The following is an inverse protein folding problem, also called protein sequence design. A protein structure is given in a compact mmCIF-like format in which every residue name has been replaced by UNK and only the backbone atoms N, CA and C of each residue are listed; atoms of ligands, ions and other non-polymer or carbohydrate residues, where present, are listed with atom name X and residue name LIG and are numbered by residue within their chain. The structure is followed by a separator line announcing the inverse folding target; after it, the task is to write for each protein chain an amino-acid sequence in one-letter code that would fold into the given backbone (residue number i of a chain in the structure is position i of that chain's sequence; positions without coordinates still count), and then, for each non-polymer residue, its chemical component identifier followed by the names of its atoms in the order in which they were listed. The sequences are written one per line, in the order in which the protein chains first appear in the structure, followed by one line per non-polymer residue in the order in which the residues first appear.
data_IF_089660672062
#
_entry.id   IF_089660672062
#
_cell.length_a   1.000
_cell.length_b   1.000
_cell.length_c   1.000
_cell.angle_alpha   90.00
_cell.angle_beta   90.00
_cell.angle_gamma   90.00
#
_symmetry.space_group_name_H-M   'P 1'
#
loop_
_entity.id
_entity.type
_entity.pdbx_description
1 polymer ?
#
# COMPACT_ATOMS: atom_id res chain seq x y z
N UNK A 1 19.28 15.34 -14.35
CA UNK A 1 20.17 14.01 -14.04
C UNK A 1 20.93 14.15 -13.04
N UNK A 2 21.06 15.08 -12.12
CA UNK A 2 21.15 14.36 -10.84
C UNK A 2 20.50 14.21 -10.57
N UNK A 3 18.94 13.88 -9.60
CA UNK A 3 18.23 13.23 -9.22
C UNK A 3 18.70 12.20 -9.30
N UNK A 4 18.85 11.98 -10.57
CA UNK A 4 19.00 10.06 -10.77
C UNK A 4 20.50 9.45 -10.26
N UNK A 5 21.29 9.96 -10.76
CA UNK A 5 22.79 9.42 -10.02
C UNK A 5 22.72 9.33 -8.60
N UNK A 6 21.97 10.54 -8.29
CA UNK A 6 21.51 10.04 -6.50
C UNK A 6 20.76 8.62 -6.15
N UNK A 7 20.02 8.91 -6.84
CA UNK A 7 18.92 7.03 -6.60
C UNK A 7 19.71 6.16 -7.23
N UNK A 8 20.85 6.07 -7.99
CA UNK A 8 21.53 4.67 -7.79
C UNK A 8 22.69 4.81 -7.51
N UNK A 9 23.34 5.62 -6.50
CA UNK A 9 24.05 5.80 -5.05
C UNK A 9 24.07 5.11 -4.19
N UNK A 10 22.45 4.33 -4.16
CA UNK A 10 21.48 4.06 -3.27
C UNK A 10 21.48 2.42 -3.54
N UNK A 11 21.44 1.86 -4.86
CA UNK A 11 20.77 0.36 -4.86
C UNK A 11 22.05 -0.58 -4.46
N UNK A 12 21.39 -1.50 -3.53
CA UNK A 12 22.11 -2.40 -2.31
C UNK A 12 21.19 -3.89 -2.18
N UNK A 13 22.31 -4.40 -2.57
CA UNK A 13 21.92 -6.14 -2.71
C UNK A 13 21.03 -6.64 -1.51
N UNK A 14 21.71 -5.78 -0.42
CA UNK A 14 20.89 -6.54 1.01
C UNK A 14 19.21 -5.80 0.93
N UNK A 15 19.43 -4.79 0.18
CA UNK A 15 17.34 -3.81 -0.25
C UNK A 15 16.74 -4.75 -0.80
N UNK A 16 17.54 -4.96 -2.28
CA UNK A 16 17.32 -5.79 -3.35
C UNK A 16 16.69 -7.35 -2.71
N UNK A 17 17.52 -7.94 -2.02
CA UNK A 17 17.08 -9.37 -1.43
C UNK A 17 16.23 -9.19 -0.45
N UNK A 18 16.25 -8.27 0.37
CA UNK A 18 14.89 -7.65 1.61
C UNK A 18 13.57 -7.61 0.79
N UNK A 19 13.76 -7.39 -0.22
CA UNK A 19 12.46 -6.61 -0.96
C UNK A 19 11.94 -7.85 -1.51
N UNK A 20 12.80 -8.32 -2.44
CA UNK A 20 12.20 -10.00 -2.99
C UNK A 20 11.62 -10.84 -1.74
N UNK A 21 12.48 -10.89 -0.88
CA UNK A 21 12.00 -11.77 0.57
C UNK A 21 10.42 -11.48 0.74
N UNK A 22 10.69 -10.11 1.66
CA UNK A 22 9.40 -9.91 2.22
C UNK A 22 7.95 -9.53 1.06
N UNK A 23 7.97 -9.05 -0.22
CA UNK A 23 7.75 -7.80 -0.70
C UNK A 23 7.41 -8.98 -2.10
N UNK A 24 8.02 -9.94 -2.96
CA UNK A 24 8.19 -10.60 -3.61
C UNK A 24 7.92 -9.67 -5.77
N UNK A 25 7.33 -9.94 -6.68
CA UNK A 25 7.22 -9.01 -7.50
C UNK A 25 6.38 -7.89 -7.31
N UNK A 26 5.45 -7.43 -5.94
CA UNK A 26 4.70 -6.48 -5.84
C UNK A 26 5.57 -5.66 -4.91
N UNK A 27 6.76 -6.02 -4.55
CA UNK A 27 7.56 -4.73 -4.07
C UNK A 27 8.61 -4.29 -5.57
N UNK A 28 9.06 -5.20 -6.40
CA UNK A 28 9.62 -4.40 -7.69
C UNK A 28 8.34 -3.87 -8.64
N UNK A 29 7.41 -4.03 -8.06
CA UNK A 29 6.42 -2.97 -9.14
C UNK A 29 6.31 -1.57 -8.40
N UNK A 30 5.86 -1.21 -6.75
CA UNK A 30 6.62 0.39 -6.57
C UNK A 30 8.18 0.76 -6.58
N UNK A 31 8.74 -0.52 -5.97
CA UNK A 31 10.76 0.09 -6.17
C UNK A 31 11.52 0.18 -7.35
N UNK A 32 11.09 1.03 -7.81
CA UNK A 32 11.94 0.87 -9.13
C UNK A 32 13.66 0.67 -8.90
N UNK A 33 13.90 -0.35 -9.73
CA UNK A 33 15.17 -0.98 -9.40
C UNK A 33 16.59 0.14 -10.59
N UNK A 34 17.22 0.31 -10.35
CA UNK A 34 17.82 1.89 -11.10
C UNK A 34 19.10 1.08 -10.74
N UNK A 35 19.71 -0.21 -10.97
CA UNK A 35 21.29 -0.98 -10.77
C UNK A 35 21.86 -0.89 -12.19
N UNK A 36 20.79 -1.59 -12.69
CA UNK A 36 21.77 -1.38 -14.62
C UNK A 36 20.87 -0.32 -15.01
N UNK A 37 22.15 0.20 -16.35
CA UNK A 37 21.30 1.11 -17.77
C UNK A 37 20.03 0.30 -18.43
N UNK A 38 19.93 -0.95 -18.10
CA UNK A 38 18.50 -1.09 -18.48
C UNK A 38 17.25 -1.14 -17.44
N UNK A 39 17.58 -1.66 -16.37
CA UNK A 39 16.36 -1.15 -15.09
C UNK A 39 16.34 -0.05 -14.98
N UNK A 40 17.22 0.87 -14.88
CA UNK A 40 17.13 2.37 -15.34
C UNK A 40 15.77 3.00 -16.20
N UNK A 41 16.47 2.66 -17.56
CA UNK A 41 15.32 2.83 -18.56
C UNK A 41 13.99 2.21 -18.36
N UNK A 42 13.77 1.01 -18.04
CA UNK A 42 12.37 0.37 -17.35
C UNK A 42 12.10 1.59 -16.57
N UNK A 43 12.63 1.62 -15.38
CA UNK A 43 11.57 2.00 -14.34
C UNK A 43 11.35 3.24 -14.55
N UNK A 44 11.88 3.92 -15.43
CA UNK A 44 11.67 5.82 -16.30
C UNK A 44 10.46 5.65 -16.76
N UNK A 45 10.53 4.71 -17.99
CA UNK A 45 9.36 4.17 -18.61
C UNK A 45 8.02 3.81 -18.19
N UNK A 46 8.42 3.16 -17.05
CA UNK A 46 6.95 2.61 -16.14
C UNK A 46 6.27 3.92 -15.11
N UNK A 47 7.57 4.17 -14.48
CA UNK A 47 7.05 5.43 -14.41
C UNK A 47 5.99 6.36 -15.00
N UNK A 48 6.49 6.95 -16.31
CA UNK A 48 6.16 7.67 -17.62
C UNK A 48 4.92 7.05 -17.87
N UNK A 49 4.79 6.00 -17.89
CA UNK A 49 2.88 5.59 -18.22
C UNK A 49 2.13 5.43 -17.43
N UNK A 50 2.81 5.11 -16.25
CA UNK A 50 1.83 4.57 -15.15
C UNK A 50 1.33 6.65 -14.56
N UNK A 51 2.19 7.38 -14.49
CA UNK A 51 1.47 8.64 -14.08
C UNK A 51 1.21 9.44 -15.58
N UNK A 52 1.45 9.26 -16.59
CA UNK A 52 0.66 9.49 -18.11
C UNK A 52 -0.98 8.66 -18.25
N UNK A 53 -0.90 7.64 -17.67
CA UNK A 53 -2.42 6.85 -17.96
C UNK A 53 -3.28 7.39 -16.74
N UNK A 54 -3.08 7.42 -15.04
CA UNK A 54 -3.23 8.02 -14.08
C UNK A 54 -4.04 9.08 -14.41
N UNK A 55 -2.98 10.16 -14.90
CA UNK A 55 -3.86 11.65 -15.73
C UNK A 55 -4.74 11.51 -16.69
N UNK A 56 -4.43 11.00 -17.62
CA UNK A 56 -5.51 10.53 -18.61
C UNK A 56 -7.05 10.10 -18.12
N UNK A 57 -6.61 8.95 -17.41
CA UNK A 57 -8.11 8.39 -16.83
C UNK A 57 -8.93 9.49 -16.24
N UNK A 58 -7.95 10.27 -14.89
CA UNK A 58 -8.72 10.99 -14.14
C UNK A 58 -9.49 12.26 -14.94
N UNK A 59 -8.64 12.66 -16.01
CA UNK A 59 -9.45 13.65 -17.08
C UNK A 59 -10.49 13.32 -17.58
N UNK A 60 -11.24 11.93 -17.93
CA UNK A 60 -11.94 10.81 -19.19
C UNK A 60 -12.76 10.83 -17.88
N UNK A 61 -12.74 10.61 -16.34
CA UNK A 61 -13.73 10.21 -15.64
C UNK A 61 -14.08 11.58 -14.95
N UNK A 62 -13.51 12.73 -14.91
CA UNK A 62 -14.01 14.10 -14.50
C UNK A 62 -14.77 14.79 -15.92
N UNK A 63 -14.09 14.42 -17.05
CA UNK A 63 -15.26 14.84 -18.29
C UNK A 63 -16.56 13.67 -18.61
N UNK A 64 -16.60 12.41 -18.05
CA UNK A 64 -17.64 11.41 -18.55
C UNK A 64 -18.69 11.81 -17.22
N UNK A 65 -18.21 12.49 -16.25
CA UNK A 65 -18.99 12.98 -14.90
C UNK A 65 -19.59 14.21 -15.12
N UNK A 66 -19.00 15.27 -15.78
CA UNK A 66 -19.61 16.71 -16.50
C UNK A 66 -20.75 15.70 -17.57
N UNK A 67 -20.31 14.63 -18.31
CA UNK A 67 -21.49 14.77 -19.73
C UNK A 67 -22.51 13.98 -18.72
N UNK A 68 -22.42 13.43 -17.34
CA UNK A 68 -23.51 12.82 -16.80
C UNK A 68 -23.99 13.76 -15.29
N UNK A 69 -24.12 15.11 -15.64
CA UNK A 69 -24.53 16.12 -14.38
C UNK A 69 -26.12 15.99 -14.03
N UNK A 70 -26.86 14.76 -15.28
CA UNK A 70 -28.26 14.69 -14.38
C UNK A 70 -28.69 13.43 -14.20
N UNK A 71 -27.72 12.23 -14.29
CA UNK A 71 -27.71 11.12 -13.47
C UNK A 71 -26.53 11.12 -12.64
N UNK A 72 -27.14 11.22 -11.03
CA UNK A 72 -26.32 11.42 -9.99
C UNK A 72 -25.84 10.51 -9.85
N UNK A 73 -26.23 9.22 -9.66
CA UNK A 73 -25.58 7.81 -9.16
C UNK A 73 -24.32 7.79 -10.38
N UNK A 74 -24.40 7.77 -11.72
CA UNK A 74 -23.36 7.80 -12.85
C UNK A 74 -22.17 9.40 -11.93
N UNK A 75 -22.49 9.98 -11.94
CA UNK A 75 -21.88 11.35 -11.52
C UNK A 75 -20.73 10.61 -10.47
N UNK A 76 -21.43 10.17 -9.15
CA UNK A 76 -20.50 10.19 -7.89
C UNK A 76 -19.67 8.76 -8.25
N UNK A 77 -20.11 8.13 -8.96
CA UNK A 77 -19.28 6.82 -9.44
C UNK A 77 -18.00 7.38 -9.98
N UNK A 78 -18.56 8.35 -11.17
CA UNK A 78 -17.31 8.77 -12.07
C UNK A 78 -16.21 9.97 -11.14
N UNK A 79 -16.99 10.33 -10.06
CA UNK A 79 -15.74 11.88 -9.23
C UNK A 79 -15.26 10.40 -8.33
N UNK A 80 -15.59 9.30 -7.87
CA UNK A 80 -15.52 8.27 -6.52
C UNK A 80 -14.19 8.05 -7.36
N UNK A 81 -14.27 7.32 -9.02
CA UNK A 81 -12.81 6.95 -9.48
C UNK A 81 -11.85 7.68 -9.89
N UNK A 82 -11.78 9.14 -10.19
CA UNK A 82 -11.36 9.74 -10.64
C UNK A 82 -10.71 10.44 -9.07
N UNK A 83 -11.12 10.26 -7.71
CA UNK A 83 -10.62 10.12 -7.05
C UNK A 83 -9.44 9.55 -6.02
N UNK A 84 -10.19 8.51 -6.48
CA UNK A 84 -9.13 6.59 -6.47
C UNK A 84 -7.80 6.77 -6.90
N UNK A 85 -7.96 6.94 -8.32
CA UNK A 85 -6.51 7.60 -9.08
C UNK A 85 -5.79 8.81 -8.82
N UNK A 86 -6.47 9.47 -7.99
CA UNK A 86 -5.97 10.59 -7.67
C UNK A 86 -4.90 10.49 -6.29
N UNK A 87 -5.59 9.41 -5.44
CA UNK A 87 -4.97 8.47 -4.49
C UNK A 87 -4.06 7.98 -4.73
N UNK A 88 -3.95 6.67 -5.80
CA UNK A 88 -3.22 6.08 -6.18
C UNK A 88 -1.88 6.50 -6.67
N UNK A 89 -2.52 7.96 -7.57
CA UNK A 89 -1.14 8.89 -7.81
C UNK A 89 -0.03 9.80 -6.98
N UNK A 90 -1.29 9.87 -5.59
CA UNK A 90 -0.37 10.60 -4.88
C UNK A 90 0.23 9.46 -3.92
N UNK A 91 -0.51 8.53 -3.79
CA UNK A 91 0.98 7.22 -2.99
C UNK A 91 2.13 7.02 -3.81
N UNK A 92 1.87 6.81 -5.60
CA UNK A 92 2.98 6.44 -6.65
C UNK A 92 4.32 7.53 -6.30
N UNK A 93 3.80 8.62 -6.31
CA UNK A 93 4.65 10.34 -6.67
C UNK A 93 5.74 10.08 -5.37
N UNK A 94 4.85 10.25 -4.05
CA UNK A 94 6.66 10.01 -3.04
C UNK A 94 7.35 8.82 -2.89
N UNK A 95 6.48 7.43 -3.38
CA UNK A 95 7.18 6.18 -3.27
C UNK A 95 8.53 6.38 -4.11
N UNK A 96 8.13 6.93 -5.49
CA UNK A 96 9.48 6.84 -6.24
C UNK A 96 10.60 8.06 -5.90
N UNK A 97 9.52 9.25 -5.67
CA UNK A 97 10.80 10.74 -5.61
C UNK A 97 11.28 10.42 -3.88
N UNK A 98 11.19 10.01 -2.96
CA UNK A 98 11.32 9.72 -1.51
C UNK A 98 11.98 8.38 -1.39
N UNK A 99 11.98 7.84 -2.94
CA UNK A 99 12.77 6.06 -2.52
C UNK A 99 13.78 6.36 -1.56
N UNK A 100 14.95 7.06 -1.64
CA UNK A 100 16.19 7.24 -0.79
C UNK A 100 15.67 7.14 0.66
N UNK A 101 14.62 7.76 1.48
CA UNK A 101 14.18 7.44 2.71
C UNK A 101 13.68 5.66 2.57
N UNK A 102 12.79 5.08 1.90
CA UNK A 102 12.18 3.89 1.86
C UNK A 102 13.51 3.07 1.86
N UNK A 103 14.24 2.91 0.98
CA UNK A 103 16.13 2.20 0.87
C UNK A 103 16.52 2.66 1.79
N UNK A 104 16.03 3.49 2.61
CA UNK A 104 17.30 3.57 4.40
C UNK A 104 16.61 2.99 5.04
N UNK A 105 15.24 3.07 5.25
CA UNK A 105 13.97 2.36 6.12
C UNK A 105 14.53 0.44 5.85
N UNK A 106 14.36 0.00 4.47
CA UNK A 106 14.30 -1.28 4.57
C UNK A 106 15.69 -1.47 4.50
N UNK A 107 16.82 -1.54 4.62
CA UNK A 107 17.96 -1.38 4.98
C UNK A 107 18.48 -1.97 6.26
N UNK A 108 17.42 -0.63 7.30
CA UNK A 108 18.01 -1.04 8.56
C UNK A 108 16.60 -1.74 9.10
N UNK A 109 15.93 -2.50 8.41
CA UNK A 109 15.10 -3.70 8.68
C UNK A 109 15.75 -4.86 7.95
N UNK A 110 16.37 -4.81 7.21
CA UNK A 110 17.18 -5.73 6.37
C UNK A 110 19.00 -6.37 7.62
N UNK A 111 19.37 -5.18 8.07
CA UNK A 111 20.42 -5.71 8.55
C UNK A 111 20.23 -5.99 10.28
N UNK A 112 18.81 -5.40 10.58
CA UNK A 112 18.09 -5.70 11.73
C UNK A 112 18.97 -4.28 12.89
N UNK A 113 17.60 -3.81 13.73
CA UNK A 113 17.94 -2.98 14.38
C UNK A 113 19.02 -2.41 15.66
N UNK A 114 18.98 -4.02 16.01
CA UNK A 114 20.18 -4.49 16.87
C UNK A 114 20.45 -6.07 16.37
N UNK A 115 21.73 -6.14 17.68
CA UNK A 115 21.93 -7.46 17.67
C UNK A 115 22.36 -7.88 19.14
N UNK A 116 21.54 -8.70 19.91
CA UNK A 116 21.48 -9.08 21.35
C UNK A 116 22.39 -10.71 21.60
N UNK A 117 22.32 -10.91 22.90
CA UNK A 117 22.63 -12.63 22.71
C UNK A 117 21.54 -13.32 21.94
N UNK A 118 22.51 -14.38 21.86
CA UNK A 118 21.89 -15.80 21.31
C UNK A 118 20.54 -16.40 21.52
N UNK A 119 20.41 -16.12 22.56
CA UNK A 119 19.41 -16.66 23.85
C UNK A 119 17.78 -15.51 24.12
N UNK A 120 18.31 -14.23 23.43
CA UNK A 120 17.52 -13.44 23.12
C UNK A 120 16.79 -13.39 21.50
N UNK A 121 17.97 -13.37 20.68
CA UNK A 121 17.29 -13.36 19.50
C UNK A 121 17.05 -14.78 18.75
N UNK A 122 16.96 -16.08 19.91
CA UNK A 122 16.00 -17.39 19.51
C UNK A 122 14.65 -16.70 19.29
N UNK A 123 14.24 -15.52 20.34
CA UNK A 123 12.96 -15.58 20.00
C UNK A 123 12.53 -14.39 19.37
N UNK A 124 13.30 -13.66 18.44
CA UNK A 124 13.09 -13.32 17.33
C UNK A 124 12.33 -13.90 15.71
N UNK A 125 13.01 -15.02 15.90
CA UNK A 125 12.74 -15.87 14.66
C UNK A 125 11.23 -16.28 14.49
N UNK A 126 10.37 -17.08 15.63
CA UNK A 126 9.00 -17.18 15.76
C UNK A 126 8.10 -15.74 15.35
N UNK A 127 8.46 -14.85 16.04
CA UNK A 127 7.79 -13.33 15.77
C UNK A 127 7.46 -13.14 14.49
N UNK A 128 9.18 -13.20 13.90
CA UNK A 128 9.60 -12.52 12.17
C UNK A 128 8.86 -13.95 11.28
N UNK A 129 8.32 -14.96 11.32
CA UNK A 129 7.76 -16.13 10.64
C UNK A 129 6.33 -15.60 10.86
N UNK A 130 5.72 -15.23 12.04
CA UNK A 130 4.44 -14.84 12.47
C UNK A 130 3.83 -13.81 11.59
N UNK A 131 4.47 -12.62 11.52
CA UNK A 131 4.53 -11.38 10.32
C UNK A 131 4.01 -11.73 9.23
N UNK A 132 5.52 -12.80 7.93
CA UNK A 132 5.26 -12.65 7.09
C UNK A 132 4.48 -13.88 6.60
N UNK A 133 3.62 -14.76 7.28
CA UNK A 133 2.55 -15.41 7.26
C UNK A 133 1.01 -14.34 7.12
N UNK A 134 1.35 -13.71 8.05
CA UNK A 134 0.34 -12.39 8.08
C UNK A 134 0.29 -11.56 6.84
N UNK A 135 1.75 -11.42 6.45
CA UNK A 135 1.49 -10.83 4.84
C UNK A 135 1.37 -11.00 3.71
N UNK A 136 1.20 -12.57 3.99
CA UNK A 136 0.98 -13.52 2.51
C UNK A 136 -0.98 -13.39 2.65
N UNK A 137 -1.55 -13.97 4.26
CA UNK A 137 -2.41 -14.26 4.12
C UNK A 137 -3.25 -12.72 3.56
N UNK A 138 -3.10 -11.47 3.88
CA UNK A 138 -2.94 -10.19 3.50
C UNK A 138 -2.95 -9.85 1.73
N UNK A 139 -2.00 -10.72 0.83
CA UNK A 139 -1.94 -10.45 -0.32
C UNK A 139 -3.07 -11.67 -0.78
N UNK A 140 -3.51 -12.92 -0.48
CA UNK A 140 -4.12 -13.29 -1.08
C UNK A 140 -5.79 -13.31 -0.86
N UNK A 141 -5.76 -12.49 0.43
CA UNK A 141 -7.23 -12.06 0.90
C UNK A 141 -7.31 -10.66 -0.26
N UNK A 142 -6.94 -9.87 -0.49
CA UNK A 142 -6.67 -8.66 -1.60
C UNK A 142 -6.83 -9.36 -2.82
N UNK A 143 -6.22 -10.15 -3.57
CA UNK A 143 -6.15 -11.15 -4.52
C UNK A 143 -7.63 -11.75 -4.83
N UNK A 144 -7.85 -12.34 -3.64
CA UNK A 144 -9.73 -13.05 -4.45
C UNK A 144 -10.69 -11.84 -3.85
N UNK A 145 -10.28 -11.01 -3.36
CA UNK A 145 -11.26 -9.80 -3.20
C UNK A 145 -11.58 -9.16 -4.20
N UNK A 146 -10.70 -9.20 -5.03
CA UNK A 146 -10.45 -8.05 -6.35
C UNK A 146 -11.03 -8.99 -7.91
N UNK A 147 -10.82 -10.32 -7.42
CA UNK A 147 -11.10 -11.15 -8.42
C UNK A 147 -12.94 -11.42 -8.18
N UNK A 148 -13.12 -11.62 -7.18
CA UNK A 148 -14.16 -11.31 -7.32
C UNK A 148 -14.77 -10.15 -7.44
N UNK A 149 -14.87 -9.14 -6.90
CA UNK A 149 -14.72 -7.86 -7.38
C UNK A 149 -15.30 -7.85 -8.90
N UNK A 150 -14.36 -8.27 -10.00
CA UNK A 150 -13.96 -7.88 -11.03
C UNK A 150 -15.37 -9.21 -11.60
N UNK A 151 -15.34 -9.99 -11.07
CA UNK A 151 -16.26 -11.08 -11.67
C UNK A 151 -17.64 -10.46 -11.68
N UNK A 152 -17.73 -9.67 -10.31
CA UNK A 152 -19.40 -9.49 -9.62
C UNK A 152 -19.19 -8.43 -10.88
N UNK A 153 -18.64 -7.21 -10.99
CA UNK A 153 -19.09 -6.42 -12.66
C UNK A 153 -19.11 -6.41 -13.56
N UNK A 154 -18.31 -7.70 -13.90
CA UNK A 154 -18.70 -8.28 -15.61
C UNK A 154 -19.87 -9.03 -15.44
N UNK A 155 -20.46 -9.66 -14.52
CA UNK A 155 -21.80 -10.66 -14.49
C UNK A 155 -22.85 -10.16 -14.32
N UNK A 156 -22.83 -9.08 -12.97
CA UNK A 156 -23.98 -8.20 -12.46
C UNK A 156 -24.30 -7.11 -13.25
N UNK A 157 -23.01 -6.22 -13.62
CA UNK A 157 -23.35 -4.94 -14.05
C UNK A 157 -24.91 -4.94 -15.14
N UNK A 158 -24.39 -5.97 -16.33
CA UNK A 158 -25.41 -6.28 -17.55
C UNK A 158 -26.73 -6.55 -17.52
N UNK A 159 -26.64 -7.19 -15.72
CA UNK A 159 -28.24 -7.42 -15.23
C UNK A 159 -28.95 -6.40 -14.54
N UNK A 160 -27.86 -5.92 -13.83
CA UNK A 160 -28.44 -4.56 -13.18
C UNK A 160 -29.20 -3.34 -14.20
N UNK A 161 -28.31 -3.24 -15.03
CA UNK A 161 -28.49 -2.68 -16.55
C UNK A 161 -29.61 -3.12 -16.86
N UNK A 162 -30.04 -4.29 -17.22
CA UNK A 162 -31.31 -4.80 -17.75
C UNK A 162 -32.41 -4.54 -16.88
N UNK A 163 -32.63 -4.69 -15.54
CA UNK A 163 -33.66 -4.66 -14.80
C UNK A 163 -33.74 -3.23 -13.75
N UNK A 164 -32.67 -2.32 -14.21
CA UNK A 164 -32.90 -0.99 -13.60
C UNK A 164 -34.05 -0.24 -14.66
N UNK A 165 -35.19 0.29 -14.23
CA UNK A 165 -36.42 0.70 -14.60
C UNK A 165 -36.09 2.05 -15.31
N UNK A 166 -35.05 2.61 -15.00
CA UNK A 166 -34.38 4.09 -15.42
C UNK A 166 -34.00 3.67 -17.15
N UNK A 167 -33.59 2.71 -17.72
CA UNK A 167 -33.27 2.46 -18.97
C UNK A 167 -34.68 2.63 -19.93
N UNK A 168 -35.01 3.99 -19.89
CA UNK A 168 -35.96 4.47 -21.15
C UNK A 168 -35.21 4.56 -21.99
N UNK A 169 -33.71 4.67 -22.10
CA UNK A 169 -33.39 4.13 -23.41
C UNK A 169 -32.49 2.49 -24.05
N UNK A 170 -33.57 1.69 -23.66
CA UNK A 170 -33.40 0.08 -23.53
C UNK A 170 -34.04 -0.01 -24.98
N UNK A 171 -33.62 0.68 -25.97
CA UNK A 171 -33.55 0.28 -27.18
C UNK A 171 -32.08 -0.69 -27.92
N UNK A 172 -32.15 -1.90 -27.57
CA UNK A 172 -31.06 -3.04 -27.90
C UNK A 172 -30.07 -2.49 -28.65
N UNK A 173 -29.89 -1.58 -29.52
CA UNK A 173 -28.83 -0.88 -30.25
C UNK A 173 -28.23 0.59 -29.29
N UNK A 174 -28.72 0.93 -28.87
CA UNK A 174 -28.50 2.59 -28.15
C UNK A 174 -26.54 2.63 -27.40
N UNK A 175 -26.07 2.22 -28.49
CA UNK A 175 -24.13 2.52 -27.95
C UNK A 175 -24.11 4.05 -27.30
N UNK A 176 -24.66 4.69 -27.45
CA UNK A 176 -24.26 5.92 -26.70
C UNK A 176 -25.49 6.70 -26.05
N UNK A 177 -25.15 7.14 -24.78
CA UNK A 177 -26.04 8.22 -24.15
C UNK A 177 -26.24 9.49 -24.88
N UNK A 178 -27.46 10.12 -24.98
CA UNK A 178 -27.26 11.73 -25.66
C UNK A 178 -26.23 12.50 -25.49
N UNK A 179 -25.48 12.27 -24.69
CA UNK A 179 -24.01 13.14 -24.18
C UNK A 179 -22.96 12.84 -24.74
N UNK A 180 -22.81 11.43 -25.34
CA UNK A 180 -22.16 10.67 -26.14
C UNK A 180 -21.31 9.53 -25.10
N UNK A 181 -21.74 9.57 -23.86
CA UNK A 181 -21.29 8.37 -23.09
C UNK A 181 -21.05 6.92 -23.86
N UNK A 182 -20.49 6.16 -23.37
CA UNK A 182 -20.23 4.62 -24.04
C UNK A 182 -21.29 3.68 -23.23
N UNK A 183 -22.07 3.08 -23.61
CA UNK A 183 -22.65 2.28 -22.64
C UNK A 183 -22.46 0.70 -22.76
N UNK A 184 -21.58 0.88 -24.24
CA UNK A 184 -21.22 -1.01 -23.98
C UNK A 184 -19.74 -1.54 -23.54
N UNK A 185 -19.20 -0.56 -22.45
CA UNK A 185 -17.99 -0.35 -21.68
C UNK A 185 -18.36 -1.44 -20.77
N UNK A 186 -17.27 -2.21 -19.97
CA UNK A 186 -17.64 -2.27 -18.84
C UNK A 186 -17.77 -1.50 -17.64
N UNK A 187 -16.88 0.04 -17.57
CA UNK A 187 -17.49 0.73 -17.38
C UNK A 187 -17.87 1.89 -18.54
N UNK A 188 -18.99 2.20 -18.00
CA UNK A 188 -19.80 3.52 -18.98
C UNK A 188 -19.03 4.87 -18.76
N UNK A 189 -18.43 4.84 -19.90
CA UNK A 189 -16.94 6.52 -19.85
C UNK A 189 -17.33 6.47 -21.10
N UNK A 190 -17.21 8.12 -21.20
CA UNK A 190 -16.56 9.03 -22.24
C UNK A 190 -15.57 8.35 -23.14
N UNK A 191 -15.45 7.97 -24.27
CA UNK A 191 -13.92 7.81 -24.59
C UNK A 191 -13.80 8.73 -25.70
N UNK A 192 -12.53 9.50 -26.18
CA UNK A 192 -11.80 9.97 -27.30
C UNK A 192 -12.22 9.09 -28.44
N UNK A 193 -11.83 7.60 -28.80
CA UNK A 193 -12.29 7.10 -29.60
C UNK A 193 -13.45 6.44 -29.94
N UNK A 194 -14.41 6.40 -29.35
CA UNK A 194 -15.52 5.91 -29.21
C UNK A 194 -15.43 4.37 -29.35
N UNK A 195 -16.48 3.83 -28.84
CA UNK A 195 -17.02 2.32 -28.58
C UNK A 195 -18.15 1.68 -29.75
N UNK A 196 -17.89 2.23 -30.83
CA UNK A 196 -19.07 2.11 -32.34
C UNK A 196 -18.91 0.65 -33.16
N UNK A 197 -17.19 0.48 -32.51
CA UNK A 197 -16.78 -0.76 -33.45
C UNK A 197 -16.31 -1.88 -32.78
N UNK A 198 -16.23 -3.36 -32.60
CA UNK A 198 -15.54 -3.90 -31.76
C UNK A 198 -14.00 -4.13 -31.55
N UNK A 199 -13.45 -3.99 -32.25
CA UNK A 199 -11.76 -3.66 -32.05
C UNK A 199 -12.20 -1.95 -30.70
N UNK A 200 -12.90 -0.77 -31.36
CA UNK A 200 -12.92 0.16 -30.26
C UNK A 200 -13.24 0.02 -28.95
N UNK A 201 -13.67 -0.83 -29.05
CA UNK A 201 -14.40 -1.71 -27.52
C UNK A 201 -13.88 -2.78 -26.57
N UNK A 202 -12.67 -3.39 -27.38
CA UNK A 202 -11.69 -4.19 -27.06
C UNK A 202 -10.77 -3.11 -26.76
N UNK A 203 -10.05 -2.45 -27.48
CA UNK A 203 -9.57 -1.33 -26.94
C UNK A 203 -9.71 -0.69 -25.82
N UNK A 204 -11.16 -0.11 -25.61
CA UNK A 204 -11.35 1.10 -24.16
C UNK A 204 -11.33 -0.15 -23.39
N UNK A 205 -11.99 -1.48 -23.62
CA UNK A 205 -12.11 -2.43 -22.16
C UNK A 205 -10.49 -3.64 -22.41
N UNK A 206 -9.16 -3.25 -23.03
CA UNK A 206 -8.09 -3.40 -22.11
C UNK A 206 -7.49 -2.20 -21.46
N UNK A 207 -7.72 -0.89 -21.97
CA UNK A 207 -7.39 -0.10 -21.39
C UNK A 207 -8.00 0.38 -19.89
N UNK A 208 -9.17 0.15 -19.87
CA UNK A 208 -10.22 -0.26 -18.30
C UNK A 208 -9.53 -1.18 -17.45
N UNK A 209 -9.10 -2.33 -17.92
CA UNK A 209 -8.68 -3.62 -17.51
C UNK A 209 -7.24 -3.14 -16.96
N UNK A 210 -6.22 -2.25 -17.83
CA UNK A 210 -4.89 -1.61 -17.56
C UNK A 210 -4.65 -0.91 -16.21
N UNK A 211 -5.36 -0.11 -16.25
CA UNK A 211 -5.63 1.06 -15.35
C UNK A 211 -6.06 0.71 -14.48
N UNK A 212 -6.95 -0.27 -13.98
CA UNK A 212 -7.55 -1.14 -12.77
C UNK A 212 -6.19 -2.06 -12.18
N UNK A 213 -5.82 -2.68 -13.12
CA UNK A 213 -4.51 -3.58 -12.36
C UNK A 213 -3.57 -2.51 -12.18
N UNK A 214 -3.24 -1.42 -12.66
CA UNK A 214 -2.26 -0.59 -12.26
C UNK A 214 -2.57 -0.03 -10.74
N UNK A 215 -3.54 0.36 -10.54
CA UNK A 215 -4.27 0.77 -9.28
C UNK A 215 -4.30 -0.38 -8.41
N UNK A 216 -4.75 -1.20 -8.57
CA UNK A 216 -4.27 -2.51 -7.47
C UNK A 216 -3.54 -2.81 -7.18
N UNK A 217 -2.42 -2.53 -8.38
CA UNK A 217 -1.50 -2.97 -7.64
C UNK A 217 -0.26 -1.99 -6.96
N UNK A 218 -0.63 -0.71 -7.54
CA UNK A 218 0.28 0.56 -6.78
C UNK A 218 -0.19 0.88 -5.10
N UNK A 219 -1.99 0.67 -4.67
CA UNK A 219 -2.36 0.80 -3.68
C UNK A 219 -2.45 -1.01 -2.50
N UNK A 220 -2.60 -2.10 -3.29
CA UNK A 220 -1.95 -3.16 -2.29
C UNK A 220 -0.95 -3.25 -2.21
N UNK A 221 0.16 -3.09 -2.80
CA UNK A 221 1.71 -2.87 -2.85
C UNK A 221 2.02 -2.31 -1.81
N UNK A 222 1.30 -0.76 -1.56
CA UNK A 222 1.97 0.57 -0.61
C UNK A 222 1.34 -0.02 0.54
N UNK A 223 0.20 -0.70 1.31
CA UNK A 223 -0.42 -1.20 1.96
C UNK A 223 0.35 -1.98 2.19
N UNK A 224 1.23 -3.13 1.82
CA UNK A 224 1.89 -4.04 2.31
C UNK A 224 3.44 -3.55 2.56
N UNK A 225 3.85 -2.49 2.23
CA UNK A 225 5.20 -1.79 2.67
C UNK A 225 4.81 -1.30 3.74
N UNK A 226 4.05 -0.92 4.05
CA UNK A 226 3.27 -0.05 5.53
C UNK A 226 3.03 -0.49 6.18
N UNK A 227 2.27 -1.24 6.07
CA UNK A 227 2.10 -2.67 7.19
C UNK A 227 2.59 -3.77 7.46
N UNK A 228 3.57 -4.14 6.73
CA UNK A 228 4.85 -4.93 7.09
C UNK A 228 5.76 -3.88 8.03
N UNK A 229 6.13 -2.55 7.54
CA UNK A 229 6.87 -1.48 8.23
C UNK A 229 6.48 -1.32 9.59
N UNK A 230 5.22 -1.20 9.53
CA UNK A 230 4.72 -0.92 10.85
C UNK A 230 4.60 -2.02 12.10
N UNK A 231 4.14 -3.48 11.35
CA UNK A 231 4.64 -4.61 12.50
C UNK A 231 5.83 -5.10 12.48
N UNK A 232 7.16 -4.11 11.49
CA UNK A 232 8.75 -4.81 11.87
C UNK A 232 8.70 -3.85 12.86
N UNK A 233 8.50 -2.53 13.03
CA UNK A 233 8.65 -1.85 14.20
C UNK A 233 8.31 -2.24 15.40
N UNK A 234 7.27 -2.50 15.34
CA UNK A 234 6.20 -3.14 16.61
C UNK A 234 7.13 -4.33 17.24
N UNK A 235 7.76 -4.94 16.40
CA UNK A 235 8.03 -6.61 16.76
C UNK A 235 10.05 -5.97 17.08
N UNK A 236 10.40 -4.93 16.70
CA UNK A 236 11.54 -4.13 17.57
C UNK A 236 11.64 -3.24 18.91
N UNK A 237 10.11 -3.26 19.07
CA UNK A 237 9.39 -2.67 19.90
C UNK A 237 9.41 -3.57 21.21
N UNK A 238 8.60 -4.71 20.94
CA UNK A 238 8.44 -6.14 21.73
C UNK A 238 9.69 -6.32 21.70
N UNK A 239 10.70 -6.41 21.06
CA UNK A 239 12.45 -7.20 21.84
C UNK A 239 13.21 -6.22 22.43
N UNK A 240 12.58 -5.00 21.88
CA UNK A 240 13.12 -3.65 23.06
C UNK A 240 12.90 -4.14 24.60
N UNK A 241 11.30 -4.84 24.72
CA UNK A 241 10.67 -5.01 26.07
C UNK A 241 11.53 -6.02 26.44
N UNK A 242 11.67 -7.15 25.84
CA UNK A 242 12.27 -8.25 26.41
C UNK A 242 13.08 -8.39 26.93
N UNK A 243 14.34 -7.65 25.72
CA UNK A 243 15.51 -7.44 26.35
C UNK A 243 15.94 -6.35 28.12
N UNK A 244 14.88 -5.35 28.06
CA UNK A 244 14.97 -4.90 28.96
C UNK A 244 14.88 -5.41 30.43
N UNK A 245 13.38 -6.46 30.09
CA UNK A 245 13.16 -7.46 31.07
C UNK A 245 13.72 -8.96 31.20
N UNK A 246 15.03 -9.19 30.23
CA UNK A 246 16.30 -9.95 30.99
C UNK A 246 16.94 -9.44 31.12
N UNK A 247 17.44 -7.94 31.64
CA UNK A 247 18.26 -7.34 31.55
C UNK A 247 19.67 -7.65 32.84
N UNK A 248 18.93 -7.99 33.60
CA UNK A 248 19.69 -8.55 34.61
C UNK A 248 20.74 -10.57 34.18
N UNK A 249 20.10 -11.24 33.73
CA UNK A 249 20.20 -12.41 32.86
C UNK A 249 21.54 -12.24 31.89
N UNK A 250 21.09 -10.93 31.10
CA UNK A 250 22.23 -10.45 30.06
C UNK A 250 23.73 -10.25 30.52
N UNK A 251 23.48 -9.44 31.36
CA UNK A 251 24.22 -8.79 32.21
C UNK A 251 25.46 -9.95 33.24
N UNK A 252 24.49 -10.76 33.19
CA UNK A 252 25.38 -11.90 34.42
C UNK A 252 26.02 -12.83 33.56
N UNK A 253 25.48 -13.51 31.84
CA UNK A 253 25.63 -13.73 31.09
C UNK A 253 26.99 -13.12 30.56
N UNK A 254 27.21 -11.68 29.93
CA UNK A 254 28.34 -11.01 29.79
C UNK A 254 29.43 -11.16 30.72
N UNK A 255 29.22 -10.96 31.83
CA UNK A 255 30.00 -11.10 32.86
C UNK A 255 31.02 -12.63 33.15
N UNK A 256 29.86 -13.51 32.78
CA UNK A 256 30.42 -15.08 32.63
C UNK A 256 31.31 -15.09 31.78
N UNK A 257 30.67 -14.90 30.25
CA UNK A 257 32.01 -14.86 29.07
C UNK A 257 33.04 -14.00 29.08
N UNK A 258 33.04 -12.82 29.64
CA UNK A 258 34.32 -11.99 30.69
C UNK A 258 35.60 -12.91 31.45
N UNK A 259 34.89 -12.98 32.39
CA UNK A 259 35.53 -13.08 33.94
C UNK A 259 35.23 -14.37 34.10
N UNK A 260 34.68 -15.27 33.51
CA UNK A 260 34.55 -16.98 33.80
C UNK A 260 34.15 -17.41 35.16
N UNK A 261 33.17 -16.56 35.88
CA UNK A 261 32.73 -16.54 37.52
C UNK A 261 31.25 -16.67 37.80
N UNK A 262 30.66 -17.31 37.93
CA UNK A 262 29.60 -17.24 38.70
C UNK A 262 28.77 -16.38 39.71
N UNK A 263 28.81 -15.06 39.13
CA UNK A 263 28.17 -14.08 40.55
C UNK A 263 26.52 -14.01 40.35
N UNK A 264 25.65 -13.28 41.49
CA UNK A 264 24.30 -12.87 41.85
C UNK A 264 24.34 -11.35 41.22
N UNK A 265 23.51 -11.16 40.56
CA UNK A 265 23.13 -9.85 40.45
C UNK A 265 22.91 -8.87 41.06
N UNK A 266 22.43 -9.71 42.31
CA UNK A 266 22.46 -8.27 43.94
C UNK A 266 24.03 -7.94 44.28
N UNK A 267 25.07 -8.41 43.42
CA UNK A 267 26.27 -7.70 43.86
C UNK A 267 26.50 -6.78 43.11
N UNK A 268 25.75 -6.06 42.27
CA UNK A 268 26.13 -4.83 41.12
C UNK A 268 26.62 -3.78 41.73
N UNK A 269 25.75 -3.18 43.28
CA UNK A 269 26.94 -2.16 43.79
C UNK A 269 28.24 -2.47 44.44
N UNK A 270 28.58 -3.88 44.44
CA UNK A 270 29.65 -4.15 45.57
C UNK A 270 30.54 -4.24 44.05
N UNK A 271 30.39 -5.18 43.21
CA UNK A 271 30.95 -5.21 42.05
C UNK A 271 31.17 -4.36 41.14
N UNK A 272 32.37 -3.08 40.74
CA UNK A 272 32.65 -2.48 39.43
C UNK A 272 32.67 -3.24 38.45
N UNK A 273 33.34 -4.14 38.14
CA UNK A 273 33.17 -4.86 36.73
C UNK A 273 32.09 -5.48 36.22
N UNK A 274 30.90 -6.28 37.44
CA UNK A 274 29.17 -6.47 36.97
C UNK A 274 28.73 -5.00 36.47
N UNK A 275 29.02 -3.61 37.54
CA UNK A 275 28.56 -2.75 37.22
C UNK A 275 28.33 -2.31 35.58
N UNK A 276 30.06 -2.40 35.35
CA UNK A 276 30.33 -2.16 33.79
C UNK A 276 29.60 -2.65 33.09
N UNK A 277 29.12 -4.15 32.90
CA UNK A 277 28.92 -5.15 31.90
C UNK A 277 27.46 -4.86 32.11
N UNK A 278 26.61 -3.90 33.73
CA UNK A 278 25.26 -3.96 32.91
C UNK A 278 24.99 -2.63 32.41
N UNK A 279 26.16 -1.86 32.32
CA UNK A 279 26.08 -0.05 31.84
C UNK A 279 26.31 -0.69 30.05
N UNK A 280 26.87 -1.48 30.00
CA UNK A 280 27.27 -2.23 28.57
C UNK A 280 25.92 -2.42 27.74
N UNK A 281 25.28 -3.55 28.76
CA UNK A 281 23.98 -4.02 27.93
C UNK A 281 22.71 -2.75 27.97
N UNK A 282 22.87 -1.67 29.20
CA UNK A 282 22.03 -0.88 28.83
C UNK A 282 22.10 -0.11 27.75
N UNK A 283 23.62 0.23 27.06
CA UNK A 283 23.73 1.08 25.92
C UNK A 283 22.93 0.55 25.18
N UNK A 284 23.36 -1.11 24.86
CA UNK A 284 22.73 -1.66 23.67
C UNK A 284 21.14 -0.87 23.60
N UNK A 285 20.70 -1.31 24.83
CA UNK A 285 19.09 -1.06 24.63
C UNK A 285 18.73 0.47 24.20
N UNK A 286 20.00 1.39 24.59
CA UNK A 286 19.62 2.84 24.26
C UNK A 286 19.87 2.71 22.92
N UNK A 287 20.84 2.43 22.16
CA UNK A 287 21.02 2.14 20.71
C UNK A 287 20.18 1.53 19.75
N UNK A 288 19.27 0.33 20.37
CA UNK A 288 18.83 -0.42 19.77
C UNK A 288 16.96 0.59 19.46
N UNK A 289 16.96 0.99 20.57
CA UNK A 289 15.58 2.17 20.90
C UNK A 289 16.15 3.49 19.83
N UNK A 290 17.13 3.63 19.54
CA UNK A 290 17.26 4.82 18.74
C UNK A 290 17.20 4.73 17.58
N UNK A 291 17.67 3.43 16.86
CA UNK A 291 17.78 2.68 15.76
C UNK A 291 16.09 2.66 15.44
N UNK A 292 15.50 2.39 16.45
CA UNK A 292 13.57 1.88 15.88
C UNK A 292 13.17 3.71 15.86
N UNK A 293 13.72 4.37 16.54
CA UNK A 293 13.08 5.99 15.87
C UNK A 293 13.31 6.64 14.94
N UNK A 294 14.95 6.27 14.65
CA UNK A 294 15.36 6.06 13.65
C UNK A 294 14.67 5.64 12.15
N UNK A 295 14.71 4.17 12.05
CA UNK A 295 13.54 3.27 11.37
C UNK A 295 12.05 4.25 11.40
N UNK A 296 11.74 4.37 12.31
CA UNK A 296 10.11 4.96 12.24
C UNK A 296 9.83 6.55 11.95
N UNK A 297 10.98 7.32 11.73
CA UNK A 297 10.96 8.63 11.23
C UNK A 297 11.35 8.55 9.50
N UNK A 298 12.08 7.65 9.18
CA UNK A 298 12.24 7.40 7.53
C UNK A 298 10.93 6.88 7.05
N UNK A 299 10.01 5.61 7.86
CA UNK A 299 8.64 5.63 6.89
C UNK A 299 8.19 6.44 7.02
N UNK A 300 7.35 7.40 8.40
CA UNK A 300 7.16 8.52 8.67
C UNK A 300 6.57 9.64 7.54
N UNK A 301 8.20 10.16 7.42
CA UNK A 301 8.63 10.78 6.44
C UNK A 301 7.88 10.90 5.28
N UNK A 302 7.94 9.73 4.73
CA UNK A 302 7.67 9.15 3.36
C UNK A 302 6.14 8.89 3.17
N UNK A 303 5.42 8.35 4.46
CA UNK A 303 3.90 8.16 4.39
C UNK A 303 2.87 9.35 5.13
N UNK A 304 3.38 10.46 5.51
CA UNK A 304 2.70 11.23 6.28
C UNK A 304 1.13 11.88 5.78
N UNK A 305 2.21 12.47 4.19
CA UNK A 305 1.26 12.92 3.24
C UNK A 305 -0.12 12.31 2.65
N UNK A 306 0.90 11.04 2.13
CA UNK A 306 -0.17 9.75 1.92
C UNK A 306 -1.00 9.63 2.91
N UNK A 307 -0.96 9.07 3.68
CA UNK A 307 -1.80 9.24 5.20
C UNK A 307 -2.83 9.83 5.19
N UNK A 308 -2.29 10.85 5.38
CA UNK A 308 -3.42 12.70 5.68
C UNK A 308 -4.34 12.46 4.13
N UNK A 309 -4.35 12.47 3.08
CA UNK A 309 -5.11 12.39 1.64
C UNK A 309 -5.78 11.31 2.04
N UNK A 310 -5.80 10.31 2.39
CA UNK A 310 -6.22 8.79 2.18
C UNK A 310 -7.64 9.16 3.47
N UNK A 311 -6.95 9.88 4.61
CA UNK A 311 -7.50 10.05 5.50
C UNK A 311 -8.94 11.10 5.39
N UNK A 312 -8.23 12.01 4.46
CA UNK A 312 -9.37 13.11 4.57
C UNK A 312 -9.99 12.91 3.33
N UNK A 313 -9.56 12.51 2.33
CA UNK A 313 -10.69 11.82 1.13
C UNK A 313 -11.16 10.60 1.29
N UNK A 314 -10.65 9.95 2.06
CA UNK A 314 -12.15 8.59 2.90
C UNK A 314 -13.01 8.89 3.31
N UNK A 315 -12.67 10.18 4.10
CA UNK A 315 -13.92 10.88 5.06
C UNK A 315 -14.59 11.30 4.35
N UNK A 316 -14.33 12.14 3.36
CA UNK A 316 -15.11 12.57 2.45
C UNK A 316 -16.18 11.84 1.61
N UNK A 317 -15.50 11.36 1.01
CA UNK A 317 -16.42 9.75 0.52
C UNK A 317 -17.29 9.01 1.19
N UNK A 318 -17.10 8.62 2.20
CA UNK A 318 -17.99 8.41 3.46
C UNK A 318 -18.99 8.76 3.52
N UNK A 319 -18.74 10.02 3.77
CA UNK A 319 -19.70 11.33 4.26
C UNK A 319 -20.26 11.39 2.85
N UNK A 320 -19.72 11.65 1.49
CA UNK A 320 -21.12 11.78 0.36
C UNK A 320 -21.59 10.47 0.12
N UNK A 321 -21.12 9.10 0.21
CA UNK A 321 -21.93 7.93 0.58
C UNK A 321 -23.29 7.74 1.22
N UNK A 322 -22.81 8.16 2.49
CA UNK A 322 -23.85 8.07 3.45
C UNK A 322 -24.93 9.13 2.89
N UNK A 323 -24.53 10.38 2.65
CA UNK A 323 -25.68 11.25 2.07
C UNK A 323 -26.60 10.85 1.21
N UNK A 324 -26.01 10.13 0.16
CA UNK A 324 -26.42 10.01 -1.12
C UNK A 324 -27.29 8.35 -0.34
N UNK A 325 -26.72 7.62 0.50
CA UNK A 325 -28.06 6.90 0.84
C UNK A 325 -28.95 7.42 1.88
N UNK A 326 -29.09 8.62 2.66
CA UNK A 326 -30.27 9.04 3.48
C UNK A 326 -31.10 9.91 2.80
N UNK A 327 -30.46 10.46 1.51
CA UNK A 327 -31.05 11.29 0.80
C UNK A 327 -31.49 10.96 -0.59
N UNK A 328 -30.96 9.41 -1.21
CA UNK A 328 -31.87 9.21 -2.29
C UNK A 328 -32.73 8.55 -1.67
N UNK A 329 -34.06 9.19 -1.63
CA UNK A 329 -35.52 8.62 -1.42
C UNK A 329 -36.06 8.29 -2.51
N UNK A 330 -35.35 7.96 -3.47
CA UNK A 330 -35.63 7.21 -5.21
C UNK A 330 -34.75 5.75 -5.25
N UNK A 331 -34.32 5.31 -4.21
CA UNK A 331 -33.04 4.24 -4.07
C UNK A 331 -34.18 3.26 -4.84
N UNK A 332 -33.10 2.25 -4.99
CA UNK A 332 -34.11 0.26 -4.92
C UNK A 332 -34.05 -0.38 -3.77
N UNK A 333 -34.78 0.74 -2.58
CA UNK A 333 -35.23 0.63 -1.60
C UNK A 333 -37.01 0.37 -1.22
N UNK A 334 -37.04 1.48 -2.41
CA UNK A 334 -38.92 1.79 -2.73
C UNK A 334 -39.41 0.19 -3.26
N UNK A 335 -38.51 -0.60 -3.90
CA UNK A 335 -39.15 -1.82 -4.22
C UNK A 335 -39.17 -2.77 -3.23
N UNK A 336 -38.15 -3.14 -2.36
CA UNK A 336 -38.15 -3.40 -0.99
C UNK A 336 -39.53 -3.02 0.05
N UNK A 337 -39.86 -1.64 -0.40
CA UNK A 337 -40.84 -1.17 1.04
C UNK A 337 -42.03 -1.08 0.34
N UNK A 338 -42.51 -1.29 -1.22
CA UNK A 338 -43.93 -1.48 -2.36
C UNK A 338 -44.21 -2.85 -1.97
N UNK A 339 -44.05 -4.06 -1.34
CA UNK A 339 -44.21 -5.29 -1.70
C UNK A 339 -44.45 -6.01 -0.18
N UNK A 340 -44.67 -5.08 0.71
CA UNK A 340 -46.11 -5.10 1.88
C UNK A 340 -47.00 -4.20 1.29
#
# INVERSE_FOLDING_TARGET
MGLIENLRSEDDATVDNYMMEEFWYLGTILYPKLNTKKWKIFSILQFLIYITLLLYHIAIFLFTAYKQIDNKIELFQNIHLAILLFIAGSIYIPIVTQRKLLTKFHRSLASGLSQYDDETEKLRIPKRKQIKKKNITVVIIALIYYIVLAILVIILSPYIDKYSKDSKDSNENVIYTSTGVSLNLPLKLWTPIGSDTLMKVVINAFEQGLIALIVVSIITSADIIYCNGCLSLKLEMDFLIISMKRLPKRTLKLYKLRYGSDIEFNEITNNKDLAECYKECLIQNISHHRNIIRAFNFIKDVAWVVLFLILTVGSAIIGLSGAAIVFNVDGPADWLLSAE
#
